data_IF_010993306630
#
_entry.id   IF_010993306630
#
_cell.length_a   1.000
_cell.length_b   1.000
_cell.length_c   1.000
_cell.angle_alpha   90.00
_cell.angle_beta   90.00
_cell.angle_gamma   90.00
#
_symmetry.space_group_name_H-M   'P 1'
#
loop_
_entity.id
_entity.type
_entity.pdbx_description
1 polymer ?
#
# COMPACT_ATOMS: atom_id res chain seq x y z
N UNK A 1 43.31 -22.50 -18.95
CA UNK A 1 42.23 -22.86 -19.11
C UNK A 1 40.79 -22.48 -18.23
N UNK A 2 40.76 -21.84 -18.81
CA UNK A 2 39.42 -20.78 -17.52
C UNK A 2 38.00 -21.31 -17.15
N UNK A 3 37.86 -21.69 -16.17
CA UNK A 3 36.29 -22.09 -16.16
C UNK A 3 35.89 -21.12 -14.95
N UNK A 4 35.43 -20.33 -15.11
CA UNK A 4 34.83 -19.13 -13.87
C UNK A 4 33.08 -20.13 -13.93
N UNK A 5 33.19 -20.98 -12.44
CA UNK A 5 32.12 -20.69 -12.05
C UNK A 5 30.69 -19.76 -11.40
N UNK A 6 29.99 -18.78 -11.65
CA UNK A 6 29.03 -18.08 -11.46
C UNK A 6 28.24 -18.61 -10.41
N UNK A 7 28.87 -17.77 -9.20
CA UNK A 7 27.41 -18.24 -7.77
C UNK A 7 26.27 -17.71 -8.32
N UNK A 8 25.20 -18.23 -8.41
CA UNK A 8 24.02 -17.80 -8.30
C UNK A 8 23.44 -17.24 -7.39
N UNK A 9 23.08 -16.23 -6.94
CA UNK A 9 22.60 -14.85 -6.13
C UNK A 9 21.39 -15.44 -5.36
N UNK A 10 20.91 -15.54 -4.34
CA UNK A 10 19.34 -15.18 -4.03
C UNK A 10 19.13 -14.21 -3.37
N UNK A 11 17.48 -13.85 -3.53
CA UNK A 11 17.34 -12.65 -3.33
C UNK A 11 16.94 -12.12 -1.89
N UNK A 12 16.61 -10.47 -1.91
CA UNK A 12 16.69 -10.17 -0.57
C UNK A 12 15.67 -10.37 0.40
N UNK A 13 15.99 -10.17 1.56
CA UNK A 13 15.38 -10.70 3.21
C UNK A 13 14.09 -10.62 3.10
N UNK A 14 13.09 -10.76 2.70
CA UNK A 14 11.35 -11.29 2.94
C UNK A 14 11.20 -12.52 1.85
N UNK A 15 12.21 -13.08 0.85
CA UNK A 15 11.74 -14.13 -0.51
C UNK A 15 12.15 -15.22 -0.16
N UNK A 16 12.80 -15.59 1.00
CA UNK A 16 13.70 -16.49 1.86
C UNK A 16 12.94 -17.64 1.99
N UNK A 17 12.74 -18.92 1.44
CA UNK A 17 11.63 -19.82 2.41
C UNK A 17 11.68 -20.15 3.49
N UNK A 18 13.11 -20.28 3.91
CA UNK A 18 13.36 -20.42 5.10
C UNK A 18 12.69 -19.40 6.62
N UNK A 19 12.97 -18.12 6.14
CA UNK A 19 12.11 -17.12 7.01
C UNK A 19 10.88 -17.27 6.47
N UNK A 20 10.14 -17.67 5.79
CA UNK A 20 8.87 -17.11 5.67
C UNK A 20 7.70 -18.67 6.27
N UNK A 21 8.43 -20.05 6.24
CA UNK A 21 8.46 -21.06 7.09
C UNK A 21 8.62 -20.79 8.76
N UNK A 22 9.30 -20.23 9.06
CA UNK A 22 9.42 -19.66 10.62
C UNK A 22 8.78 -19.07 11.09
N UNK A 23 8.31 -17.79 10.19
CA UNK A 23 7.17 -16.98 10.50
C UNK A 23 5.53 -17.73 11.01
N UNK A 24 5.57 -18.58 9.99
CA UNK A 24 4.04 -19.41 9.73
C UNK A 24 4.09 -20.13 10.72
N UNK A 25 4.64 -20.56 11.40
CA UNK A 25 4.31 -21.74 12.46
C UNK A 25 4.39 -22.92 11.67
N UNK A 26 4.40 -23.35 10.90
CA UNK A 26 4.24 -24.44 10.04
C UNK A 26 5.52 -25.35 9.56
N UNK A 27 5.94 -26.29 10.71
CA UNK A 27 7.12 -26.81 10.44
C UNK A 27 6.94 -28.43 10.43
N UNK A 28 6.48 -28.75 9.09
CA UNK A 28 6.56 -30.48 8.94
C UNK A 28 8.11 -31.09 9.28
N UNK A 29 8.42 -31.27 10.15
CA UNK A 29 9.70 -32.38 10.14
C UNK A 29 9.78 -33.84 9.27
N UNK A 30 9.40 -34.22 8.46
CA UNK A 30 9.85 -35.06 7.70
C UNK A 30 11.29 -35.34 6.85
N UNK A 31 12.23 -36.66 6.64
CA UNK A 31 13.85 -36.77 6.32
C UNK A 31 13.54 -36.83 5.08
N UNK A 32 14.39 -36.79 3.87
CA UNK A 32 14.55 -36.60 2.93
C UNK A 32 14.26 -37.84 1.96
N UNK A 33 13.41 -37.88 0.87
CA UNK A 33 13.64 -39.39 -0.10
C UNK A 33 12.13 -39.51 -1.24
N UNK A 34 13.62 -39.22 -2.21
CA UNK A 34 12.62 -39.71 -3.86
C UNK A 34 11.81 -38.42 -4.18
N UNK A 35 12.37 -38.06 -5.70
CA UNK A 35 11.70 -37.36 -6.71
C UNK A 35 10.87 -38.38 -7.51
N UNK A 36 9.80 -37.90 -7.40
CA UNK A 36 9.73 -38.04 -9.24
C UNK A 36 9.06 -36.71 -10.08
N UNK A 37 10.26 -36.65 -11.36
CA UNK A 37 9.82 -36.13 -12.56
C UNK A 37 7.94 -35.68 -12.77
N UNK A 38 7.95 -34.42 -12.82
CA UNK A 38 6.49 -34.30 -13.61
C UNK A 38 7.15 -33.06 -14.19
N UNK A 39 6.52 -33.27 -15.44
CA UNK A 39 6.66 -31.57 -16.85
C UNK A 39 5.06 -31.22 -16.57
N UNK A 40 5.40 -29.69 -17.25
CA UNK A 40 4.26 -29.47 -18.27
C UNK A 40 3.38 -27.78 -17.63
N UNK A 41 3.41 -26.82 -18.01
CA UNK A 41 3.42 -25.94 -17.72
C UNK A 41 2.29 -24.89 -17.78
N UNK A 42 2.72 -23.55 -17.51
CA UNK A 42 1.94 -22.63 -17.72
C UNK A 42 2.65 -21.20 -17.22
N UNK A 43 3.14 -20.90 -18.46
CA UNK A 43 3.49 -19.21 -19.01
C UNK A 43 3.64 -18.31 -18.28
N UNK A 44 4.76 -17.53 -18.71
CA UNK A 44 5.82 -16.30 -18.37
C UNK A 44 4.74 -15.32 -18.51
N UNK A 45 4.81 -14.08 -17.26
CA UNK A 45 5.60 -12.97 -17.64
C UNK A 45 5.83 -12.04 -15.83
N UNK A 46 7.36 -11.36 -15.85
CA UNK A 46 7.37 -10.90 -14.96
C UNK A 46 7.54 -9.20 -14.08
N UNK A 47 7.48 -9.28 -13.22
CA UNK A 47 7.42 -7.79 -12.17
C UNK A 47 9.00 -8.12 -11.59
N UNK A 48 9.77 -7.09 -12.22
CA UNK A 48 11.20 -7.29 -11.46
C UNK A 48 11.36 -5.96 -10.20
N UNK A 49 12.16 -5.89 -9.73
CA UNK A 49 12.08 -5.21 -8.40
C UNK A 49 13.01 -4.08 -8.46
N UNK A 50 12.58 -3.08 -6.93
CA UNK A 50 13.26 -1.83 -7.02
C UNK A 50 14.72 -1.90 -7.37
N UNK A 51 15.46 -0.60 -7.79
CA UNK A 51 16.96 -0.31 -7.18
C UNK A 51 16.85 1.42 -7.02
N UNK A 52 17.91 1.38 -6.19
CA UNK A 52 18.40 2.22 -4.80
C UNK A 52 18.53 3.84 -4.90
N UNK A 53 18.66 4.59 -3.70
CA UNK A 53 18.37 5.57 -4.20
C UNK A 53 19.49 6.47 -4.94
N UNK A 54 19.69 7.59 -5.84
CA UNK A 54 20.94 8.45 -6.04
C UNK A 54 20.56 10.20 -5.79
N UNK A 55 21.32 10.81 -5.89
CA UNK A 55 21.29 11.86 -4.89
C UNK A 55 20.71 13.33 -5.85
N UNK A 56 20.21 14.20 -5.21
CA UNK A 56 19.95 15.80 -5.36
C UNK A 56 20.03 16.38 -6.92
N UNK A 57 19.02 16.60 -7.74
CA UNK A 57 19.01 17.14 -8.83
C UNK A 57 17.85 17.66 -9.21
N UNK A 58 17.78 18.85 -8.98
CA UNK A 58 17.03 19.93 -10.32
C UNK A 58 15.66 19.50 -9.98
N UNK A 59 14.71 20.28 -9.51
CA UNK A 59 12.99 20.70 -9.85
C UNK A 59 13.11 20.47 -10.81
N UNK A 60 11.69 19.80 -11.65
CA UNK A 60 11.19 20.11 -12.95
C UNK A 60 10.36 21.32 -12.76
N UNK A 61 10.09 22.36 -14.09
CA UNK A 61 9.25 22.95 -14.49
C UNK A 61 7.80 22.52 -14.35
N UNK A 62 6.60 23.53 -13.97
CA UNK A 62 5.70 23.23 -14.10
C UNK A 62 4.87 22.57 -15.76
N UNK A 63 4.30 21.88 -15.46
CA UNK A 63 3.28 20.72 -16.65
C UNK A 63 2.70 22.35 -17.41
N UNK A 64 2.90 22.83 -18.47
CA UNK A 64 1.91 23.52 -19.59
C UNK A 64 0.26 23.26 -18.90
N UNK A 65 -0.39 24.21 -18.97
CA UNK A 65 -1.80 24.03 -18.97
C UNK A 65 -2.31 23.29 -20.11
N UNK A 66 -3.04 21.85 -20.23
CA UNK A 66 -4.02 21.21 -21.03
C UNK A 66 -4.95 22.58 -21.25
N UNK A 67 -5.31 23.61 -22.48
CA UNK A 67 -6.55 23.99 -22.63
C UNK A 67 -7.38 23.36 -23.28
N UNK A 68 -8.57 23.04 -22.78
CA UNK A 68 -9.96 22.68 -22.49
C UNK A 68 -10.40 23.24 -24.09
N UNK A 69 -10.88 22.70 -25.09
CA UNK A 69 -11.57 23.76 -26.44
C UNK A 69 -13.48 23.66 -25.54
N UNK A 70 -13.67 24.91 -25.47
CA UNK A 70 -14.68 25.40 -25.19
C UNK A 70 -14.89 26.01 -26.48
N UNK A 71 -15.90 25.75 -26.82
CA UNK A 71 -16.84 25.95 -28.45
C UNK A 71 -17.63 27.68 -27.91
N UNK A 72 -16.84 28.68 -27.74
CA UNK A 72 -17.88 30.16 -27.96
C UNK A 72 -18.01 30.39 -29.22
N UNK A 73 -18.54 30.59 -29.96
CA UNK A 73 -19.32 31.16 -31.47
C UNK A 73 -19.28 32.76 -31.42
N UNK A 74 -18.39 33.01 -32.43
CA UNK A 74 -18.09 34.60 -33.00
C UNK A 74 -19.15 35.45 -32.57
N UNK A 75 -19.34 36.65 -31.99
CA UNK A 75 -19.68 37.54 -32.62
C UNK A 75 -19.09 38.76 -33.60
N UNK A 76 -19.89 38.71 -34.22
CA UNK A 76 -19.76 39.45 -35.59
C UNK A 76 -18.59 40.31 -35.54
N UNK A 77 -17.46 40.34 -36.18
CA UNK A 77 -16.64 41.70 -36.01
C UNK A 77 -16.98 42.50 -37.87
N UNK A 78 -17.18 43.99 -37.82
CA UNK A 78 -17.83 44.50 -38.39
C UNK A 78 -16.66 44.87 -39.35
N UNK A 79 -16.32 44.22 -40.08
CA UNK A 79 -15.59 44.91 -41.46
C UNK A 79 -15.71 46.74 -42.09
N UNK A 80 -15.45 47.42 -41.26
CA UNK A 80 -15.95 49.04 -41.75
C UNK A 80 -14.82 49.12 -42.93
N UNK A 81 -14.88 49.07 -44.49
CA UNK A 81 -14.26 49.68 -45.05
C UNK A 81 -14.81 50.92 -46.29
N UNK A 82 -13.63 52.04 -45.81
CA UNK A 82 -13.82 53.21 -46.89
C UNK A 82 -14.03 53.14 -48.18
N UNK A 83 -14.57 53.90 -48.86
CA UNK A 83 -14.80 54.61 -50.10
C UNK A 83 -14.02 55.59 -50.70
N UNK A 84 -12.98 55.59 -51.39
CA UNK A 84 -11.81 57.20 -51.37
C UNK A 84 -11.46 56.79 -53.21
N UNK A 85 -11.84 57.25 -54.15
CA UNK A 85 -11.31 57.40 -55.35
C UNK A 85 -12.11 58.65 -56.60
N UNK A 86 -11.55 59.78 -56.85
CA UNK A 86 -11.70 60.83 -57.46
C UNK A 86 -11.96 59.99 -58.76
N UNK A 87 -12.84 60.48 -59.62
CA UNK A 87 -12.36 60.65 -61.67
C UNK A 87 -13.62 61.07 -61.78
N UNK A 88 -12.76 62.75 -62.22
CA UNK A 88 -13.92 64.08 -63.19
C UNK A 88 -13.90 63.26 -64.69
N UNK A 89 -14.31 64.22 -65.20
CA UNK A 89 -14.73 63.59 -66.91
C UNK A 89 -15.58 63.71 -67.78
N UNK A 90 -16.31 63.76 -69.03
CA UNK A 90 -16.84 65.24 -69.33
C UNK A 90 -17.84 65.16 -70.59
N UNK A 91 -18.96 65.76 -70.56
CA UNK A 91 -19.56 66.64 -72.05
C UNK A 91 -20.77 65.29 -72.94
N UNK A 92 -21.61 65.88 -73.73
CA UNK A 92 -22.32 65.65 -74.63
C UNK A 92 -23.30 64.80 -74.89
N UNK A 93 -24.52 64.97 -75.31
CA UNK A 93 -25.02 66.01 -76.01
C UNK A 93 -26.71 66.20 -75.93
N UNK A 94 -27.06 66.96 -76.13
CA UNK A 94 -28.83 67.13 -76.02
C UNK A 94 -29.55 66.98 -77.51
N UNK A 95 -30.87 65.88 -77.28
CA UNK A 95 -31.63 66.07 -78.55
C UNK A 95 -33.04 65.71 -77.85
N UNK A 96 -33.84 66.70 -78.18
CA UNK A 96 -35.33 66.71 -78.25
C UNK A 96 -36.40 66.09 -78.34
N UNK A 97 -37.17 65.57 -78.08
CA UNK A 97 -38.22 64.83 -77.84
C UNK A 97 -39.66 65.64 -77.10
N UNK A 98 -40.39 66.06 -78.06
CA UNK A 98 -41.09 67.38 -77.26
C UNK A 98 -42.93 66.51 -77.31
N UNK A 99 -42.91 66.48 -75.65
CA UNK A 99 -44.59 66.02 -75.62
C UNK A 99 -45.53 66.65 -74.30
N UNK A 100 -45.60 67.46 -73.76
CA UNK A 100 -46.78 67.70 -72.80
C UNK A 100 -45.86 68.58 -71.65
N UNK A 101 -45.97 69.79 -71.35
CA UNK A 101 -45.22 70.68 -70.25
C UNK A 101 -45.98 70.35 -69.09
N UNK A 102 -46.97 70.02 -68.97
CA UNK A 102 -47.79 70.35 -67.67
C UNK A 102 -47.59 68.88 -66.94
N UNK A 103 -47.96 67.50 -67.53
CA UNK A 103 -48.45 66.60 -66.45
C UNK A 103 -46.95 65.76 -66.53
N UNK A 104 -45.63 65.79 -66.64
CA UNK A 104 -44.85 65.05 -66.99
C UNK A 104 -43.96 66.28 -65.30
N UNK A 105 -44.08 67.33 -65.10
CA UNK A 105 -43.19 68.10 -64.35
C UNK A 105 -43.88 68.04 -63.29
N UNK A 106 -45.50 67.78 -63.14
CA UNK A 106 -46.10 67.47 -61.87
C UNK A 106 -46.05 65.91 -61.43
N UNK A 107 -45.54 65.29 -62.05
CA UNK A 107 -45.26 63.73 -61.92
C UNK A 107 -43.67 63.23 -61.64
N UNK A 108 -42.65 64.56 -61.85
CA UNK A 108 -41.56 64.24 -61.58
C UNK A 108 -40.76 65.28 -60.53
N UNK A 109 -41.66 66.51 -60.03
CA UNK A 109 -42.21 66.77 -58.78
C UNK A 109 -42.49 66.23 -57.45
N UNK A 110 -43.56 64.99 -57.70
CA UNK A 110 -44.38 64.52 -57.29
C UNK A 110 -43.34 63.01 -56.82
N UNK A 111 -42.63 62.33 -57.89
CA UNK A 111 -41.77 61.38 -57.69
C UNK A 111 -40.96 61.98 -56.75
N UNK A 112 -40.05 62.99 -57.02
CA UNK A 112 -39.25 63.65 -56.01
C UNK A 112 -39.38 63.70 -54.73
N UNK A 113 -40.89 64.56 -54.47
CA UNK A 113 -41.30 64.55 -53.01
C UNK A 113 -41.46 62.97 -52.44
N UNK A 114 -42.01 61.91 -53.32
CA UNK A 114 -41.86 60.54 -52.57
C UNK A 114 -40.90 60.02 -52.27
N UNK A 115 -39.77 60.34 -53.24
CA UNK A 115 -38.56 59.38 -53.16
C UNK A 115 -37.58 60.45 -52.14
N UNK A 116 -37.85 62.25 -51.51
CA UNK A 116 -37.56 62.57 -50.26
C UNK A 116 -38.03 61.86 -49.23
N UNK A 117 -39.60 61.76 -49.16
CA UNK A 117 -40.17 60.99 -48.32
C UNK A 117 -40.18 59.56 -48.01
N UNK A 118 -39.17 58.58 -48.79
CA UNK A 118 -38.93 57.67 -48.52
C UNK A 118 -37.51 57.67 -47.88
N UNK A 119 -36.75 58.27 -48.47
CA UNK A 119 -35.55 58.44 -47.63
C UNK A 119 -35.53 58.91 -46.18
N UNK A 120 -36.63 59.74 -45.91
CA UNK A 120 -36.80 60.75 -44.92
C UNK A 120 -37.54 59.69 -43.96
N UNK A 121 -38.39 58.74 -44.04
CA UNK A 121 -38.95 57.46 -43.59
C UNK A 121 -37.99 56.55 -42.77
N UNK A 122 -37.10 56.40 -44.28
CA UNK A 122 -36.25 55.20 -43.96
C UNK A 122 -34.91 55.59 -43.11
N UNK A 123 -34.66 57.22 -43.27
CA UNK A 123 -34.04 57.54 -42.08
C UNK A 123 -34.42 57.36 -41.29
N UNK A 124 -35.38 57.56 -40.62
CA UNK A 124 -36.32 57.83 -39.10
C UNK A 124 -36.39 56.27 -38.94
N UNK A 125 -36.52 55.19 -39.52
CA UNK A 125 -36.45 54.10 -39.06
C UNK A 125 -35.08 52.96 -39.05
N UNK A 126 -34.23 53.34 -39.46
CA UNK A 126 -32.80 53.55 -39.47
C UNK A 126 -32.10 53.89 -38.13
N UNK A 127 -32.49 55.17 -37.46
CA UNK A 127 -32.40 55.47 -36.43
C UNK A 127 -33.41 55.05 -35.11
N UNK A 128 -34.24 54.65 -35.58
CA UNK A 128 -35.17 53.59 -34.59
C UNK A 128 -34.61 52.77 -34.17
N UNK A 129 -34.40 52.02 -35.08
CA UNK A 129 -33.23 50.38 -35.15
C UNK A 129 -31.56 50.62 -34.37
N UNK A 130 -31.28 51.83 -35.09
CA UNK A 130 -30.30 52.23 -34.55
C UNK A 130 -30.24 52.12 -31.98
N UNK A 131 -30.98 53.26 -32.57
CA UNK A 131 -31.41 53.38 -30.72
C UNK A 131 -32.36 51.51 -30.15
N UNK A 132 -32.83 50.91 -30.76
CA UNK A 132 -33.53 49.43 -30.08
C UNK A 132 -31.78 49.47 -29.91
N UNK A 133 -30.76 48.61 -30.84
CA UNK A 133 -29.42 48.18 -30.55
C UNK A 133 -28.94 48.86 -29.57
N UNK A 134 -28.80 49.83 -29.38
CA UNK A 134 -28.21 50.41 -28.47
C UNK A 134 -28.83 50.71 -27.07
N UNK A 135 -29.99 50.32 -27.14
CA UNK A 135 -30.91 49.91 -25.46
C UNK A 135 -30.17 48.22 -25.38
N UNK A 136 -30.06 47.81 -26.00
CA UNK A 136 -30.25 46.32 -26.45
C UNK A 136 -28.98 45.88 -26.01
N UNK A 137 -27.94 46.72 -26.48
CA UNK A 137 -26.52 46.08 -25.78
C UNK A 137 -26.63 46.64 -24.60
N UNK A 138 -26.93 48.10 -24.08
CA UNK A 138 -26.32 48.66 -22.61
C UNK A 138 -26.81 47.68 -22.05
N UNK A 139 -28.26 46.93 -22.38
CA UNK A 139 -28.61 45.95 -21.04
C UNK A 139 -27.97 44.65 -20.84
N UNK A 140 -27.51 43.89 -22.57
CA UNK A 140 -26.03 43.19 -22.39
C UNK A 140 -24.93 43.36 -21.49
N UNK A 141 -24.38 44.59 -21.76
CA UNK A 141 -22.97 45.08 -20.82
C UNK A 141 -23.67 44.86 -19.49
N UNK A 142 -24.13 45.44 -19.17
CA UNK A 142 -24.83 45.56 -17.59
C UNK A 142 -25.07 43.71 -17.34
N UNK A 143 -25.51 42.99 -17.94
CA UNK A 143 -25.56 41.70 -17.39
C UNK A 143 -23.96 41.02 -17.96
N UNK A 144 -23.30 41.54 -18.48
CA UNK A 144 -21.79 41.03 -18.62
C UNK A 144 -21.06 41.37 -16.96
N UNK A 145 -21.51 42.42 -17.06
CA UNK A 145 -20.75 42.94 -15.72
C UNK A 145 -21.59 42.24 -14.71
N UNK A 146 -22.58 41.77 -14.49
CA UNK A 146 -22.85 41.23 -13.52
C UNK A 146 -22.62 39.86 -13.30
N UNK A 147 -22.50 39.08 -14.70
CA UNK A 147 -21.70 37.76 -15.06
C UNK A 147 -20.51 38.05 -14.02
N UNK A 148 -19.48 38.94 -14.97
CA UNK A 148 -17.87 39.18 -14.89
C UNK A 148 -17.58 39.37 -13.02
N UNK A 149 -18.61 40.03 -11.87
CA UNK A 149 -18.45 39.98 -10.39
C UNK A 149 -18.82 38.29 -10.17
N UNK A 150 -19.82 37.30 -10.87
CA UNK A 150 -19.89 36.42 -10.39
C UNK A 150 -19.07 35.53 -10.73
N UNK A 151 -18.25 35.84 -12.08
CA UNK A 151 -16.92 35.19 -11.99
C UNK A 151 -15.82 35.17 -10.57
N UNK A 152 -15.87 36.46 -10.63
CA UNK A 152 -14.77 36.75 -9.68
C UNK A 152 -14.85 36.31 -8.48
N UNK A 153 -16.27 36.02 -7.86
CA UNK A 153 -16.77 35.98 -6.61
C UNK A 153 -16.02 33.96 -6.59
N UNK A 154 -16.63 33.15 -7.15
CA UNK A 154 -16.21 31.99 -7.61
C UNK A 154 -15.16 31.27 -8.13
N UNK A 155 -13.69 32.32 -8.65
CA UNK A 155 -12.73 32.25 -8.77
C UNK A 155 -11.90 32.52 -7.12
N UNK A 156 -12.45 33.33 -6.37
CA UNK A 156 -11.65 33.75 -5.27
C UNK A 156 -12.10 32.60 -3.90
N UNK A 157 -13.46 31.81 -3.97
CA UNK A 157 -14.06 30.99 -3.87
C UNK A 157 -13.20 29.55 -3.56
N UNK A 158 -13.13 29.50 -5.00
CA UNK A 158 -11.86 28.69 -5.36
C UNK A 158 -10.76 28.57 -5.08
N UNK A 159 -10.03 29.61 -5.12
CA UNK A 159 -8.65 29.86 -4.88
C UNK A 159 -8.44 29.65 -3.04
N UNK A 160 -9.59 30.03 -2.40
CA UNK A 160 -9.99 30.19 -0.79
C UNK A 160 -9.84 28.40 -0.44
N UNK A 161 -10.68 28.22 -0.93
CA UNK A 161 -11.19 26.10 -0.79
C UNK A 161 -9.67 25.54 -1.18
N UNK A 162 -9.05 26.00 -2.15
CA UNK A 162 -7.87 25.37 -2.76
C UNK A 162 -6.77 25.34 -1.80
N UNK A 163 -6.75 26.68 -1.42
CA UNK A 163 -5.45 27.08 -0.16
C UNK A 163 -6.01 26.10 1.23
N UNK A 164 -7.06 26.12 1.48
CA UNK A 164 -7.28 25.43 2.56
C UNK A 164 -7.31 23.90 2.43
N UNK A 165 -7.80 23.25 1.48
CA UNK A 165 -6.94 21.64 1.11
C UNK A 165 -5.92 21.44 1.09
N UNK A 166 -5.19 22.47 0.67
CA UNK A 166 -3.93 22.05 1.01
C UNK A 166 -3.10 21.85 1.90
N UNK A 167 -3.58 22.91 2.87
CA UNK A 167 -3.42 23.58 4.34
C UNK A 167 -3.48 21.84 5.08
N UNK A 168 -4.64 21.41 4.85
CA UNK A 168 -4.95 20.00 5.90
C UNK A 168 -4.60 18.49 5.09
N UNK A 169 -3.89 18.79 3.78
CA UNK A 169 -3.28 17.55 3.11
C UNK A 169 -1.64 17.86 3.99
N UNK A 170 -1.39 19.13 4.09
CA UNK A 170 0.25 19.44 4.50
C UNK A 170 0.33 19.01 6.18
N UNK A 171 -1.37 19.05 6.82
CA UNK A 171 -1.41 18.41 8.42
C UNK A 171 -1.39 17.74 8.18
N UNK A 172 -2.48 16.81 7.64
CA UNK A 172 -2.44 15.30 7.70
C UNK A 172 -1.22 14.56 7.26
N UNK A 173 0.08 14.83 6.27
CA UNK A 173 1.35 14.66 6.25
C UNK A 173 2.16 14.78 7.50
N UNK A 174 1.97 15.89 8.07
CA UNK A 174 2.75 16.21 9.35
C UNK A 174 2.34 15.33 10.82
N UNK A 175 1.62 15.06 10.28
CA UNK A 175 0.45 14.14 11.85
C UNK A 175 0.89 12.96 11.31
N UNK A 176 1.26 12.48 10.23
CA UNK A 176 1.37 10.92 10.00
C UNK A 176 2.75 10.66 10.13
N UNK A 177 3.73 11.56 9.91
CA UNK A 177 5.07 11.63 10.22
C UNK A 177 5.65 11.64 11.48
N UNK A 178 4.64 12.72 12.54
CA UNK A 178 5.41 12.96 13.42
C UNK A 178 4.70 11.41 14.51
N UNK A 179 3.12 10.51 13.94
CA UNK A 179 2.82 9.27 14.50
C UNK A 179 4.29 8.07 14.02
N UNK A 180 4.56 8.12 12.92
CA UNK A 180 5.38 7.24 12.69
C UNK A 180 7.15 7.46 13.44
N UNK A 181 7.42 9.20 13.47
CA UNK A 181 8.60 9.01 14.18
C UNK A 181 8.84 8.45 15.73
N UNK A 182 7.22 8.93 16.38
CA UNK A 182 7.63 8.34 17.30
C UNK A 182 6.76 7.10 17.52
N UNK A 183 6.65 5.97 16.69
CA UNK A 183 6.40 4.71 16.96
C UNK A 183 7.95 4.37 16.59
N UNK A 184 8.54 4.89 15.74
CA UNK A 184 10.12 4.53 15.26
C UNK A 184 11.07 4.61 16.60
N UNK A 185 10.50 5.59 16.97
CA UNK A 185 11.63 6.12 18.51
C UNK A 185 11.27 5.12 19.45
N UNK A 186 9.96 4.76 19.60
CA UNK A 186 9.25 3.82 20.67
C UNK A 186 10.29 2.15 20.30
N UNK A 187 9.90 1.66 19.21
CA UNK A 187 10.52 0.38 18.46
C UNK A 187 12.11 0.48 18.88
N UNK A 188 13.04 2.35 18.46
CA UNK A 188 13.98 1.73 19.28
C UNK A 188 14.86 1.72 20.28
N UNK A 189 13.98 2.39 21.41
CA UNK A 189 13.89 2.36 23.03
C UNK A 189 13.63 1.00 23.41
N UNK A 190 12.25 0.57 22.99
CA UNK A 190 11.87 -1.12 23.09
C UNK A 190 13.02 -1.89 22.42
N UNK A 191 13.74 -1.86 21.38
CA UNK A 191 14.68 -2.30 21.08
C UNK A 191 15.84 -2.48 22.14
N UNK A 192 15.60 -2.20 23.23
CA UNK A 192 16.55 -2.14 24.27
C UNK A 192 18.49 -1.59 24.04
N UNK A 193 18.49 -2.19 25.19
CA UNK A 193 20.52 -1.96 24.86
C UNK A 193 20.80 -3.28 25.07
N UNK A 194 21.90 -3.82 24.33
CA UNK A 194 21.90 -4.80 24.29
C UNK A 194 23.18 -5.25 25.23
N UNK A 195 23.01 -6.64 26.34
CA UNK A 195 23.71 -6.92 27.46
C UNK A 195 24.52 -7.43 26.96
N UNK A 196 25.93 -6.83 27.46
CA UNK A 196 27.52 -7.03 27.24
C UNK A 196 27.84 -8.43 27.73
N UNK A 197 27.38 -8.57 28.51
CA UNK A 197 27.55 -10.20 29.27
C UNK A 197 27.19 -11.20 28.67
N UNK A 198 25.79 -11.18 28.02
CA UNK A 198 25.15 -12.01 27.45
C UNK A 198 25.58 -12.04 25.98
N UNK A 199 26.22 -11.13 25.48
CA UNK A 199 26.59 -11.12 23.60
C UNK A 199 27.80 -11.08 23.90
N UNK A 200 28.48 -11.04 24.63
CA UNK A 200 29.94 -11.83 24.85
C UNK A 200 30.08 -12.95 24.85
N UNK A 201 28.96 -13.65 25.83
CA UNK A 201 28.45 -15.09 26.22
C UNK A 201 28.46 -15.79 24.85
N UNK A 202 27.22 -15.24 23.80
CA UNK A 202 26.92 -15.55 22.59
C UNK A 202 28.32 -15.64 21.35
N UNK A 203 28.86 -14.81 21.74
CA UNK A 203 29.64 -14.64 20.46
C UNK A 203 30.29 -15.45 20.64
N UNK A 204 31.26 -15.26 21.75
CA UNK A 204 32.09 -16.49 22.25
C UNK A 204 31.83 -18.43 21.66
N UNK A 205 30.31 -18.16 22.11
CA UNK A 205 29.43 -19.73 21.45
C UNK A 205 29.35 -19.39 20.13
N UNK A 206 29.60 -18.24 19.29
CA UNK A 206 29.02 -18.69 17.93
C UNK A 206 30.88 -19.10 17.26
N UNK A 207 31.96 -18.55 17.94
CA UNK A 207 33.08 -18.68 17.20
C UNK A 207 32.82 -20.57 16.84
N UNK A 208 32.33 -21.08 17.54
CA UNK A 208 32.44 -22.71 17.43
C UNK A 208 30.94 -23.32 18.15
N UNK A 209 29.92 -23.70 17.22
CA UNK A 209 28.36 -23.50 17.78
C UNK A 209 28.35 -24.85 17.75
N UNK A 210 27.94 -25.18 19.68
CA UNK A 210 27.71 -26.74 19.91
C UNK A 210 26.14 -26.55 20.44
N UNK A 211 25.64 -28.24 20.46
CA UNK A 211 24.53 -28.22 21.48
C UNK A 211 24.79 -28.85 22.66
N UNK A 212 25.71 -28.73 22.72
CA UNK A 212 26.73 -29.82 24.08
C UNK A 212 25.93 -28.17 25.50
N UNK A 213 25.35 -28.95 26.33
CA UNK A 213 24.18 -28.32 27.55
C UNK A 213 25.31 -27.71 28.15
N UNK A 214 26.63 -28.42 28.53
CA UNK A 214 27.40 -27.81 29.36
C UNK A 214 28.74 -26.44 29.00
N UNK A 215 28.53 -26.12 27.68
CA UNK A 215 28.73 -25.04 27.50
C UNK A 215 28.25 -23.62 28.67
N UNK A 216 28.82 -22.96 28.75
CA UNK A 216 28.53 -21.63 29.11
C UNK A 216 27.00 -21.02 28.68
N UNK A 217 26.88 -20.68 27.50
CA UNK A 217 26.00 -19.74 26.73
C UNK A 217 24.37 -21.36 26.67
N UNK A 218 24.45 -22.25 26.35
CA UNK A 218 23.38 -23.29 26.34
C UNK A 218 23.39 -23.30 28.41
N UNK A 219 24.45 -23.69 28.48
CA UNK A 219 23.84 -23.87 30.14
C UNK A 219 23.42 -22.27 30.69
N UNK A 220 23.26 -21.37 30.55
CA UNK A 220 22.68 -20.90 31.26
C UNK A 220 21.36 -20.51 30.73
N UNK A 221 21.08 -20.68 29.28
CA UNK A 221 19.42 -20.95 28.81
C UNK A 221 18.91 -22.26 29.43
N UNK A 222 19.21 -23.29 29.87
CA UNK A 222 18.75 -24.08 30.31
C UNK A 222 18.50 -23.97 31.29
N UNK A 223 19.04 -23.40 32.72
CA UNK A 223 18.61 -22.88 33.98
C UNK A 223 17.49 -21.87 33.90
N UNK A 224 17.78 -21.30 32.93
CA UNK A 224 17.15 -19.80 33.25
C UNK A 224 15.60 -19.81 32.19
N UNK A 225 15.77 -20.73 31.40
CA UNK A 225 14.85 -21.03 30.14
C UNK A 225 14.18 -22.07 29.96
N UNK A 226 14.94 -22.84 30.26
CA UNK A 226 14.81 -24.31 28.97
C UNK A 226 13.99 -25.51 30.07
N UNK A 227 14.74 -25.32 30.82
CA UNK A 227 14.59 -26.13 32.17
C UNK A 227 13.15 -25.40 32.64
N UNK A 228 12.75 -24.57 33.64
CA UNK A 228 11.55 -23.74 33.63
C UNK A 228 10.38 -23.94 32.77
N UNK A 229 10.72 -24.30 31.19
CA UNK A 229 9.81 -24.19 30.53
C UNK A 229 8.91 -25.87 29.97
N UNK A 230 10.00 -26.39 30.94
CA UNK A 230 10.16 -27.90 30.25
C UNK A 230 9.38 -28.60 31.71
N UNK A 231 9.02 -28.03 32.80
CA UNK A 231 9.13 -28.62 33.43
C UNK A 231 7.58 -28.62 34.27
N UNK A 232 6.95 -30.12 33.93
CA UNK A 232 5.38 -30.50 34.21
C UNK A 232 5.18 -31.35 35.45
N UNK A 233 3.88 -30.80 36.08
CA UNK A 233 3.64 -31.97 36.74
C UNK A 233 3.65 -33.42 36.81
N UNK A 234 3.80 -34.03 35.41
CA UNK A 234 3.74 -35.18 34.96
C UNK A 234 5.25 -35.26 34.91
N UNK A 235 6.20 -35.67 35.50
CA UNK A 235 7.97 -35.35 35.86
C UNK A 235 8.11 -36.93 34.74
N UNK A 236 8.10 -37.68 34.72
CA UNK A 236 8.37 -38.75 34.25
C UNK A 236 8.19 -38.55 32.36
N UNK A 237 6.88 -38.01 31.95
CA UNK A 237 6.55 -37.80 30.82
C UNK A 237 7.40 -36.28 30.44
N UNK A 238 7.89 -34.89 30.87
CA UNK A 238 8.45 -33.97 31.00
C UNK A 238 10.10 -34.39 30.79
N UNK A 239 10.79 -35.25 31.79
CA UNK A 239 11.49 -35.87 31.24
C UNK A 239 12.09 -36.31 29.60
N UNK A 240 10.97 -37.05 29.20
CA UNK A 240 10.66 -37.47 28.29
C UNK A 240 10.62 -36.36 26.49
N UNK A 241 10.15 -35.78 27.13
CA UNK A 241 9.40 -34.51 26.34
C UNK A 241 10.81 -33.75 25.85
N UNK A 242 12.15 -33.49 27.51
CA UNK A 242 12.85 -32.97 27.25
C UNK A 242 13.83 -33.41 26.49
N UNK A 243 14.05 -34.70 26.50
CA UNK A 243 15.04 -35.60 25.28
C UNK A 243 14.51 -35.57 23.83
N UNK A 244 13.08 -35.61 23.92
CA UNK A 244 12.70 -35.78 22.44
C UNK A 244 13.05 -34.13 21.91
N UNK A 245 12.47 -32.63 22.33
CA UNK A 245 12.75 -31.32 22.28
C UNK A 245 14.31 -31.79 21.62
N UNK A 246 15.18 -32.10 22.59
CA UNK A 246 16.79 -31.84 22.23
C UNK A 246 17.54 -32.92 20.78
N UNK A 247 16.84 -34.29 20.96
CA UNK A 247 16.79 -35.00 19.78
C UNK A 247 16.50 -34.94 18.57
N UNK A 248 15.36 -33.63 18.53
CA UNK A 248 14.73 -33.23 17.34
C UNK A 248 13.78 -34.28 16.99
N UNK A 249 13.28 -35.27 17.71
CA UNK A 249 12.10 -36.50 17.41
C UNK A 249 10.45 -36.47 18.26
N UNK A 250 10.31 -34.83 18.53
CA UNK A 250 9.13 -34.12 19.18
C UNK A 250 8.51 -34.04 17.76
N UNK A 251 7.19 -34.04 17.65
CA UNK A 251 5.98 -33.99 16.56
C UNK A 251 4.53 -33.47 17.71
N UNK A 252 4.13 -32.09 17.04
CA UNK A 252 3.21 -31.19 17.17
C UNK A 252 2.01 -31.92 16.16
N UNK A 253 0.50 -31.85 16.71
CA UNK A 253 -0.41 -32.14 15.75
C UNK A 253 -1.47 -31.92 16.44
N UNK A 254 -2.49 -31.01 15.47
CA UNK A 254 -3.72 -30.38 15.84
C UNK A 254 -4.64 -32.05 16.09
N UNK A 255 -5.63 -32.14 16.49
CA UNK A 255 -5.94 -33.06 16.44
C UNK A 255 -7.66 -32.31 15.84
N UNK A 256 -8.17 -33.19 14.74
CA UNK A 256 -9.15 -32.78 14.02
C UNK A 256 -10.58 -32.51 15.32
N UNK A 257 -11.63 -31.20 14.95
CA UNK A 257 -12.47 -31.17 16.26
C UNK A 257 -13.27 -32.29 14.89
N UNK A 258 -13.80 -33.33 15.80
CA UNK A 258 -14.63 -34.47 15.19
C UNK A 258 -16.50 -33.97 16.03
N UNK A 259 -17.04 -33.27 15.44
CA UNK A 259 -18.13 -33.49 15.64
C UNK A 259 -18.38 -35.27 15.20
N UNK A 260 -18.39 -36.10 16.47
CA UNK A 260 -18.86 -37.66 16.23
C UNK A 260 -20.83 -37.52 16.76
N UNK A 261 -21.32 -37.95 15.83
CA UNK A 261 -22.30 -38.88 16.26
C UNK A 261 -21.70 -40.22 16.76
N UNK A 262 -22.38 -40.80 17.59
CA UNK A 262 -22.15 -41.63 18.43
C UNK A 262 -21.44 -43.12 17.71
N UNK A 263 -20.18 -43.54 18.48
CA UNK A 263 -20.10 -44.91 18.41
C UNK A 263 -19.08 -44.87 19.30
N UNK A 264 -18.74 -45.91 19.76
CA UNK A 264 -17.35 -46.50 20.79
C UNK A 264 -16.68 -47.13 20.19
N UNK A 265 -14.97 -46.54 20.20
CA UNK A 265 -14.39 -47.99 19.86
C UNK A 265 -13.06 -47.79 21.22
N UNK A 266 -12.57 -48.19 22.15
CA UNK A 266 -11.81 -48.32 22.79
C UNK A 266 -10.16 -49.14 22.26
N UNK A 267 -9.46 -48.18 22.62
CA UNK A 267 -8.01 -47.69 22.70
C UNK A 267 -7.54 -47.17 23.88
N UNK A 268 -6.32 -47.62 24.47
CA UNK A 268 -6.09 -48.04 25.91
C UNK A 268 -5.69 -46.25 25.58
N UNK A 269 -6.03 -46.36 27.14
CA UNK A 269 -5.73 -44.93 28.26
C UNK A 269 -4.88 -44.08 28.27
N UNK A 270 -4.58 -42.79 27.14
CA UNK A 270 -3.72 -41.63 27.63
C UNK A 270 -4.80 -40.58 27.60
N UNK A 271 -5.02 -40.24 28.32
CA UNK A 271 -6.36 -38.80 29.08
C UNK A 271 -7.00 -38.20 27.63
N UNK A 272 -8.45 -38.68 28.07
CA UNK A 272 -9.43 -37.76 27.32
C UNK A 272 -8.80 -36.40 26.35
N UNK A 273 -9.47 -36.04 25.60
CA UNK A 273 -9.36 -34.65 24.53
C UNK A 273 -9.66 -33.26 25.97
N UNK A 274 -9.99 -33.81 26.99
CA UNK A 274 -10.72 -32.89 27.80
C UNK A 274 -9.62 -32.66 29.16
N UNK A 275 -8.39 -33.50 28.94
CA UNK A 275 -7.26 -33.36 30.09
C UNK A 275 -6.15 -33.63 29.55
N UNK A 276 -4.95 -32.40 30.19
CA UNK A 276 -3.79 -32.85 29.30
C UNK A 276 -2.48 -33.56 30.60
N UNK A 277 -2.23 -34.26 29.38
CA UNK A 277 -1.06 -35.19 30.17
C UNK A 277 -0.02 -34.92 30.66
N UNK A 278 0.17 -33.55 30.34
CA UNK A 278 1.44 -33.00 30.82
C UNK A 278 1.09 -32.45 32.72
N UNK A 279 0.19 -31.95 32.38
CA UNK A 279 -0.15 -31.07 33.55
C UNK A 279 -1.12 -31.62 34.68
N UNK A 280 -1.69 -32.79 34.26
CA UNK A 280 -2.77 -33.31 34.68
C UNK A 280 -4.37 -32.53 34.82
N UNK A 281 -4.47 -31.06 33.96
CA UNK A 281 -5.57 -30.40 34.40
C UNK A 281 -6.20 -30.53 33.38
N UNK A 282 -7.96 -30.28 33.52
CA UNK A 282 -8.63 -30.80 32.80
C UNK A 282 -9.11 -29.24 31.82
N UNK A 283 -8.66 -29.32 30.50
CA UNK A 283 -8.10 -28.39 29.67
C UNK A 283 -8.71 -28.89 28.20
N UNK A 284 -9.60 -28.32 27.22
CA UNK A 284 -9.65 -28.55 26.31
C UNK A 284 -8.26 -28.61 24.98
N UNK A 285 -7.50 -29.67 25.13
CA UNK A 285 -6.29 -30.19 23.93
C UNK A 285 -6.87 -30.50 22.69
N UNK A 286 -6.60 -29.37 21.96
CA UNK A 286 -6.71 -29.51 20.22
C UNK A 286 -5.35 -29.89 19.71
N UNK A 287 -4.81 -30.63 20.67
CA UNK A 287 -3.74 -30.69 20.26
C UNK A 287 -2.95 -31.74 20.81
N UNK A 288 -2.10 -32.60 19.89
CA UNK A 288 -1.75 -33.64 20.69
C UNK A 288 -0.01 -34.32 20.22
N UNK A 289 1.17 -34.83 20.94
CA UNK A 289 2.55 -34.96 20.76
C UNK A 289 2.76 -36.19 20.89
N UNK A 290 3.75 -36.39 19.54
CA UNK A 290 4.57 -37.70 19.61
C UNK A 290 5.89 -37.73 20.08
N UNK A 291 6.37 -38.35 20.70
CA UNK A 291 7.82 -38.63 20.87
C UNK A 291 8.84 -39.94 20.41
N UNK A 292 9.47 -39.52 19.52
CA UNK A 292 10.28 -39.73 18.90
C UNK A 292 9.10 -40.65 17.81
N UNK A 293 9.78 -42.54 17.92
CA UNK A 293 9.15 -43.34 16.62
C UNK A 293 7.58 -44.31 17.76
N UNK A 294 7.54 -43.47 19.07
CA UNK A 294 6.62 -44.43 19.62
C UNK A 294 5.59 -43.69 19.00
N UNK A 295 4.09 -44.74 18.65
CA UNK A 295 3.02 -45.00 18.22
C UNK A 295 1.96 -44.52 19.54
N UNK A 296 2.32 -44.62 20.63
CA UNK A 296 2.13 -43.30 21.68
C UNK A 296 1.64 -41.63 21.76
N UNK A 297 0.25 -40.85 21.93
CA UNK A 297 -0.18 -39.99 21.68
C UNK A 297 -0.33 -39.34 22.65
N UNK A 298 0.09 -37.97 23.15
CA UNK A 298 -0.27 -37.55 24.48
C UNK A 298 -1.02 -36.37 24.19
N UNK A 299 -2.24 -35.94 24.67
CA UNK A 299 -3.29 -34.90 24.40
C UNK A 299 -2.47 -33.56 25.27
N UNK A 300 -2.20 -32.33 24.64
CA UNK A 300 -1.30 -31.22 25.38
C UNK A 300 -2.66 -29.89 25.60
N UNK A 301 -2.51 -29.14 26.68
CA UNK A 301 -2.76 -28.07 26.83
C UNK A 301 -2.57 -27.00 26.03
N UNK A 302 -3.52 -26.05 25.42
CA UNK A 302 -2.37 -24.84 24.93
C UNK A 302 -1.27 -24.16 25.55
N UNK A 303 -1.44 -23.98 26.85
CA UNK A 303 -0.45 -23.56 27.47
C UNK A 303 0.79 -24.41 27.82
N UNK A 304 0.40 -26.02 27.70
CA UNK A 304 1.55 -26.91 27.66
C UNK A 304 2.32 -26.98 26.13
N UNK A 305 1.66 -26.81 25.28
CA UNK A 305 2.14 -26.11 23.38
C UNK A 305 2.94 -25.15 23.72
N UNK A 306 2.30 -24.03 23.96
CA UNK A 306 3.53 -22.75 23.88
C UNK A 306 4.28 -22.97 24.11
N UNK A 307 4.32 -23.43 25.64
CA UNK A 307 6.54 -23.67 26.59
C UNK A 307 6.82 -24.96 25.56
N UNK A 308 6.35 -25.66 24.93
CA UNK A 308 7.34 -26.98 24.27
C UNK A 308 7.50 -25.77 22.84
N UNK A 309 6.69 -25.55 21.99
CA UNK A 309 6.61 -24.63 21.03
C UNK A 309 7.84 -23.64 21.01
N UNK A 310 7.74 -23.30 22.01
CA UNK A 310 8.97 -21.63 22.34
C UNK A 310 9.79 -22.01 22.47
N UNK A 311 10.05 -23.48 23.44
CA UNK A 311 11.87 -24.27 23.32
C UNK A 311 12.48 -24.70 22.08
N UNK A 312 11.21 -25.66 21.03
CA UNK A 312 11.33 -26.21 19.83
C UNK A 312 12.04 -25.22 18.86
N UNK A 313 10.80 -23.98 18.98
CA UNK A 313 12.02 -23.07 18.06
C UNK A 313 12.89 -22.31 18.52
N UNK A 314 13.68 -22.29 19.95
CA UNK A 314 15.00 -21.98 20.44
C UNK A 314 16.22 -22.54 20.13
N UNK A 315 15.86 -24.28 19.50
CA UNK A 315 16.35 -25.12 20.18
C UNK A 315 16.92 -25.50 17.91
N UNK A 316 15.51 -25.76 17.23
CA UNK A 316 15.41 -25.05 16.10
C UNK A 316 16.88 -23.89 15.51
N UNK A 317 16.53 -22.90 16.19
CA UNK A 317 17.33 -21.89 15.72
C UNK A 317 18.98 -21.85 15.72
N UNK A 318 19.28 -22.58 17.05
CA UNK A 318 20.57 -22.91 17.75
C UNK A 318 20.77 -23.73 16.77
N UNK A 319 20.22 -25.10 15.90
CA UNK A 319 20.77 -25.50 14.93
C UNK A 319 20.97 -25.65 13.97
N UNK A 320 20.38 -24.35 13.37
CA UNK A 320 20.59 -23.44 11.91
C UNK A 320 21.87 -22.70 12.12
N UNK A 321 22.37 -22.10 13.15
CA UNK A 321 23.21 -21.76 13.09
C UNK A 321 24.67 -22.91 13.22
N UNK A 322 24.29 -23.69 14.11
CA UNK A 322 25.41 -25.18 14.28
C UNK A 322 25.53 -25.09 12.89
N UNK A 323 25.04 -25.52 12.10
CA UNK A 323 25.15 -25.74 10.50
C UNK A 323 25.52 -25.36 9.70
N UNK A 324 25.15 -23.71 9.93
CA UNK A 324 26.11 -22.67 9.23
C UNK A 324 24.93 -22.09 7.70
N UNK A 325 23.53 -22.57 8.38
CA UNK A 325 22.83 -22.08 7.87
C UNK A 325 22.04 -20.63 7.75
N UNK A 326 22.45 -19.94 8.64
CA UNK A 326 22.27 -18.51 9.07
C UNK A 326 23.79 -17.39 8.72
N UNK A 327 23.31 -16.92 7.66
CA UNK A 327 24.03 -16.27 6.87
C UNK A 327 24.25 -14.71 7.05
N UNK A 328 23.60 -14.23 8.79
CA UNK A 328 23.65 -13.27 9.33
C UNK A 328 24.53 -12.57 10.21
N UNK A 329 25.08 -11.09 10.07
CA UNK A 329 25.87 -10.60 11.41
C UNK A 329 25.50 -10.90 12.86
N UNK A 330 26.51 -10.97 14.10
CA UNK A 330 26.30 -11.40 15.21
C UNK A 330 25.30 -10.26 15.79
N UNK A 331 24.77 -9.47 15.62
CA UNK A 331 23.63 -8.24 16.86
C UNK A 331 22.34 -9.04 16.17
N UNK A 332 22.21 -9.02 14.90
CA UNK A 332 20.37 -9.38 14.58
C UNK A 332 20.85 -10.85 15.22
N UNK A 333 21.79 -12.07 14.82
CA UNK A 333 21.39 -13.18 15.35
C UNK A 333 21.49 -12.94 16.71
N UNK A 334 22.06 -12.36 17.98
CA UNK A 334 22.42 -12.33 18.94
C UNK A 334 20.34 -11.75 19.33
N UNK A 335 19.94 -10.84 18.33
CA UNK A 335 18.25 -10.52 18.82
C UNK A 335 17.49 -11.09 18.73
N UNK A 336 17.54 -12.05 17.89
CA UNK A 336 16.75 -13.27 17.72
C UNK A 336 16.88 -14.73 18.68
N UNK A 337 17.56 -14.86 19.30
CA UNK A 337 17.91 -15.68 20.15
C UNK A 337 17.48 -14.58 21.56
N UNK A 338 17.76 -13.29 21.37
CA UNK A 338 17.14 -12.80 22.96
C UNK A 338 15.45 -12.69 22.69
N UNK A 339 14.97 -12.75 21.45
CA UNK A 339 13.50 -13.56 21.12
C UNK A 339 13.29 -13.90 21.35
N UNK A 340 13.60 -15.19 21.31
CA UNK A 340 13.62 -16.69 21.21
C UNK A 340 13.54 -17.13 22.93
N UNK A 341 14.08 -16.36 23.18
CA UNK A 341 14.36 -16.05 25.53
C UNK A 341 13.21 -15.95 25.80
N UNK A 342 12.98 -14.68 25.01
CA UNK A 342 11.41 -14.08 25.81
C UNK A 342 10.44 -14.52 25.35
N UNK A 343 10.06 -15.65 24.25
CA UNK A 343 8.83 -16.12 24.57
C UNK A 343 9.12 -17.03 25.14
N UNK A 344 10.44 -17.66 25.60
CA UNK A 344 10.07 -19.15 26.98
C UNK A 344 9.72 -18.66 27.96
N UNK A 345 10.32 -17.39 27.96
CA UNK A 345 10.44 -16.55 28.90
C UNK A 345 8.79 -16.18 30.03
N UNK A 346 8.08 -15.30 28.86
CA UNK A 346 6.66 -15.41 28.81
C UNK A 346 5.59 -16.96 28.75
N UNK A 347 5.76 -17.71 28.00
CA UNK A 347 5.58 -19.22 28.01
C UNK A 347 6.08 -19.92 29.61
N UNK A 348 6.84 -19.93 30.39
CA UNK A 348 6.91 -20.09 31.20
C UNK A 348 6.53 -19.72 32.64
N UNK A 349 5.66 -18.16 32.63
CA UNK A 349 5.03 -17.52 33.57
C UNK A 349 3.66 -17.77 32.94
N UNK A 350 3.21 -18.18 31.67
CA UNK A 350 1.79 -18.70 31.50
C UNK A 350 0.86 -18.01 30.31
N UNK A 351 2.22 -16.77 29.96
CA UNK A 351 1.67 -15.97 29.03
C UNK A 351 1.61 -16.70 27.62
N UNK A 352 0.76 -16.62 26.78
CA UNK A 352 0.79 -17.03 25.43
C UNK A 352 -0.06 -16.55 24.79
N UNK A 353 -0.22 -16.48 23.32
CA UNK A 353 -1.50 -16.08 22.17
C UNK A 353 -2.12 -17.50 22.71
N UNK A 354 -3.39 -16.62 23.03
CA UNK A 354 -4.91 -17.06 22.73
C UNK A 354 -5.07 -17.69 21.26
N UNK A 355 -5.01 -18.83 20.49
CA UNK A 355 -5.93 -19.20 19.62
C UNK A 355 -7.28 -18.76 19.05
N UNK A 356 -7.48 -17.62 18.63
CA UNK A 356 -9.01 -17.12 18.56
C UNK A 356 -9.80 -18.33 17.89
#
# INVERSE_FOLDING_TARGET
>A
MDSSEERAGCPARGTCPVFLAMSAGTVRYAPSGLCPVLEGNLREEPWGTDSPPQPDQGLPPPLAAVPVPWKSTDPCQGHRESPGALVETSAGEEAQGQEGPAAAQLDVLRLRSSSMEIREKGSEFLKEELHRAQKELKLKDEECERLSKVREQLEQELEELTASLFEEAHKMVREANMKQAASEKQLKEARGKVDTILFAEFQAWRESPTLDKTCPFLERVYREDVGPCLDFTMQELSVLVRAAVEDNTLTIEPVASQTLPTVKVAEVDCSSTNTCALSGLTRTCRHRIRLGDSKSHYYISPSSRARITAVCNFFTYIRYIQQGLVRQDAEPMFWEIMRLRKEMSLAKLGFFPQEA
#
